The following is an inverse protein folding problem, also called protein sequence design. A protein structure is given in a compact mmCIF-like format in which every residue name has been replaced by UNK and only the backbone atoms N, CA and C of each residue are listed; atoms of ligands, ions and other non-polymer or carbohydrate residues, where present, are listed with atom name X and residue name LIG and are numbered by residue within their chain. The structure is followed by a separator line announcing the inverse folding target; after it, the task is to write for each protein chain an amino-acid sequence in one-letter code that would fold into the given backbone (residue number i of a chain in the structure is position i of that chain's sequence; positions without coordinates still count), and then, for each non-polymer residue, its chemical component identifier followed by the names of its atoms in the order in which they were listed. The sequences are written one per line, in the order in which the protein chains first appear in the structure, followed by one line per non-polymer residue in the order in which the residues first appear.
data_IF_209162509366
#
_entry.id   IF_209162509366
#
_cell.length_a   1.000
_cell.length_b   1.000
_cell.length_c   1.000
_cell.angle_alpha   90.00
_cell.angle_beta   90.00
_cell.angle_gamma   90.00
#
_symmetry.space_group_name_H-M   'P 1'
#
loop_
_entity.id
_entity.type
_entity.pdbx_description
1 polymer ?
#
# COMPACT_ATOMS: atom_id res chain seq x y z
N UNK A 1 -23.90 -22.94 27.01
CA UNK A 1 -22.68 -23.22 27.01
C UNK A 1 -22.08 -22.39 25.65
N UNK A 2 -20.99 -20.99 25.56
CA UNK A 2 -20.26 -20.25 25.12
C UNK A 2 -19.37 -21.27 24.11
N UNK A 3 -19.21 -21.94 23.22
CA UNK A 3 -17.91 -21.79 22.53
C UNK A 3 -16.99 -21.16 22.51
N UNK A 4 -16.11 -20.45 23.52
CA UNK A 4 -15.32 -19.63 23.29
C UNK A 4 -14.60 -19.54 22.17
N UNK A 5 -14.26 -19.30 21.07
CA UNK A 5 -13.56 -19.88 20.14
C UNK A 5 -12.66 -18.44 20.32
N UNK A 6 -11.32 -19.26 19.83
CA UNK A 6 -9.94 -18.38 20.01
C UNK A 6 -9.96 -17.38 19.83
N UNK A 7 -9.18 -15.96 20.44
CA UNK A 7 -9.26 -14.58 20.03
C UNK A 7 -8.46 -14.49 18.76
N UNK A 8 -9.33 -13.88 17.33
CA UNK A 8 -8.00 -13.70 16.31
C UNK A 8 -6.82 -12.57 17.14
N UNK A 9 -5.94 -13.51 15.97
CA UNK A 9 -4.61 -13.35 16.50
C UNK A 9 -4.02 -12.10 15.37
N UNK A 10 -3.42 -10.56 15.68
CA UNK A 10 -3.26 -9.66 14.95
C UNK A 10 -1.81 -9.57 15.02
N UNK A 11 -1.07 -9.33 13.77
CA UNK A 11 -0.23 -8.51 13.93
C UNK A 11 -0.05 -7.87 13.05
N UNK A 12 0.39 -6.23 13.94
CA UNK A 12 0.49 -5.01 13.56
C UNK A 12 1.70 -4.87 13.17
N UNK A 13 2.51 -3.83 11.85
CA UNK A 13 3.13 -3.91 10.88
C UNK A 13 2.55 -2.12 10.46
N UNK A 14 3.54 -1.23 11.50
CA UNK A 14 3.51 -0.26 11.27
C UNK A 14 4.76 0.56 11.69
N UNK A 15 5.38 1.73 11.23
CA UNK A 15 6.73 2.73 11.56
C UNK A 15 6.22 3.63 12.68
N UNK A 16 5.17 3.91 12.30
CA UNK A 16 4.38 4.81 13.06
C UNK A 16 3.80 4.51 14.92
N UNK A 17 4.72 4.26 15.82
CA UNK A 17 4.60 4.08 17.08
C UNK A 17 3.11 4.22 17.84
N UNK A 18 2.79 5.93 17.67
CA UNK A 18 1.28 6.30 18.33
C UNK A 18 -0.19 5.42 17.40
N UNK A 19 0.63 5.29 16.59
CA UNK A 19 -0.69 4.10 15.73
C UNK A 19 -1.00 2.84 15.69
N UNK A 20 0.28 2.24 16.50
CA UNK A 20 0.21 1.03 16.72
C UNK A 20 -0.25 0.74 18.39
N UNK A 21 0.24 1.62 19.22
CA UNK A 21 -0.62 1.72 20.50
C UNK A 21 -1.93 2.16 20.58
N UNK A 22 -2.39 3.24 19.25
CA UNK A 22 -3.55 3.39 19.33
C UNK A 22 -4.29 2.03 18.47
N UNK A 23 -4.05 1.19 17.93
CA UNK A 23 -4.82 0.23 17.32
C UNK A 23 -4.38 -0.90 18.11
N UNK A 24 -3.49 -1.29 19.20
CA UNK A 24 -3.67 -2.44 20.51
C UNK A 24 -4.55 -1.82 21.24
N UNK A 25 -4.64 -0.91 21.66
CA UNK A 25 -5.69 0.04 22.46
C UNK A 25 -6.97 -0.47 22.01
N UNK A 26 -7.84 -0.38 20.78
CA UNK A 26 -8.96 -0.84 19.92
C UNK A 26 -8.98 -1.87 20.46
N UNK A 27 -7.71 -2.82 19.87
CA UNK A 27 -8.06 -4.29 19.81
C UNK A 27 -8.45 -5.15 21.42
N UNK A 28 -7.41 -4.57 21.84
CA UNK A 28 -7.77 -5.06 23.36
C UNK A 28 -8.42 -4.78 23.97
N UNK A 29 -9.57 -3.71 23.48
CA UNK A 29 -11.22 -3.66 24.37
C UNK A 29 -12.42 -5.01 24.01
N UNK A 30 -11.60 -5.82 22.84
CA UNK A 30 -13.02 -6.52 22.19
C UNK A 30 -11.75 -7.78 22.75
N UNK A 31 -13.24 -8.66 23.14
CA UNK A 31 -13.34 -10.50 23.78
C UNK A 31 -12.56 -11.14 22.64
N UNK A 32 -13.10 -10.60 21.64
CA UNK A 32 -12.54 -12.30 20.35
C UNK A 32 -11.66 -11.41 19.89
N UNK A 33 -10.23 -10.52 20.14
CA UNK A 33 -9.32 -10.05 19.17
C UNK A 33 -7.77 -9.96 20.48
N UNK A 34 -6.90 -10.31 19.40
CA UNK A 34 -5.87 -10.17 20.47
C UNK A 34 -4.48 -9.45 19.62
N UNK A 35 -4.19 -8.63 20.01
CA UNK A 35 -2.74 -8.37 19.34
C UNK A 35 -1.38 -9.52 19.63
N UNK A 36 -0.79 -10.37 19.14
CA UNK A 36 -0.08 -11.19 19.31
C UNK A 36 1.52 -10.82 19.03
N UNK A 37 1.72 -9.52 18.04
CA UNK A 37 3.12 -9.43 17.58
C UNK A 37 2.89 -7.56 16.94
N UNK A 38 4.04 -6.81 17.12
CA UNK A 38 3.98 -5.51 16.62
C UNK A 38 5.64 -5.65 15.75
N UNK A 39 5.28 -4.80 14.25
CA UNK A 39 6.61 -4.86 13.67
C UNK A 39 6.92 -3.34 13.49
N UNK A 40 7.76 -2.60 13.40
CA UNK A 40 8.16 -0.99 12.86
C UNK A 40 9.02 -1.53 11.28
N UNK A 41 9.10 -2.47 10.69
CA UNK A 41 9.69 -2.52 9.67
C UNK A 41 9.23 -3.79 8.83
N UNK A 42 9.27 -4.50 7.93
CA UNK A 42 9.07 -4.73 6.61
C UNK A 42 10.02 -6.40 7.11
N UNK A 43 11.04 -5.63 7.47
CA UNK A 43 11.76 -7.79 7.73
C UNK A 43 11.47 -8.21 8.89
N UNK A 44 11.06 -7.09 10.01
CA UNK A 44 10.35 -7.41 11.29
C UNK A 44 9.32 -8.31 11.20
N UNK A 45 8.57 -7.39 10.45
CA UNK A 45 6.68 -8.00 10.21
C UNK A 45 7.33 -9.66 9.36
N UNK A 46 8.11 -9.84 8.87
CA UNK A 46 7.97 -11.27 8.02
C UNK A 46 8.29 -12.42 8.91
N UNK A 47 9.47 -11.78 10.26
CA UNK A 47 10.01 -12.85 11.41
C UNK A 47 9.28 -13.03 12.05
N UNK A 48 8.07 -12.20 12.40
CA UNK A 48 7.29 -11.95 13.71
C UNK A 48 5.87 -12.54 12.98
N UNK A 49 5.76 -12.63 11.20
CA UNK A 49 5.03 -13.61 10.95
C UNK A 49 5.08 -14.97 11.11
N UNK A 50 6.15 -15.13 11.18
CA UNK A 50 6.93 -16.65 10.37
C UNK A 50 6.62 -17.51 11.91
N UNK A 51 7.16 -16.44 13.48
CA UNK A 51 7.11 -16.90 14.56
C UNK A 51 5.25 -17.18 15.34
N UNK A 52 4.70 -15.82 15.30
CA UNK A 52 3.23 -15.63 15.88
C UNK A 52 2.12 -16.75 14.80
N UNK A 53 2.54 -16.66 13.28
CA UNK A 53 1.36 -17.36 13.06
C UNK A 53 0.22 -16.25 12.99
N UNK A 54 0.01 -15.30 12.78
CA UNK A 54 -1.48 -14.46 12.97
C UNK A 54 -3.04 -14.80 12.17
N UNK A 55 -3.69 -14.89 12.42
CA UNK A 55 -4.80 -14.87 11.71
C UNK A 55 -5.03 -13.94 10.91
N UNK A 56 -4.87 -12.66 11.04
CA UNK A 56 -4.93 -11.41 10.23
C UNK A 56 -3.53 -10.27 10.88
N UNK A 57 -3.00 -10.46 9.90
CA UNK A 57 -1.78 -9.07 9.66
C UNK A 57 -2.21 -7.42 8.66
N UNK A 58 -2.27 -6.16 10.17
CA UNK A 58 -2.44 -5.42 9.48
C UNK A 58 -1.20 -4.79 9.14
N UNK A 59 -0.90 -4.18 7.54
CA UNK A 59 0.44 -3.74 7.21
C UNK A 59 0.37 -2.58 7.01
N UNK A 60 1.16 -1.84 7.05
CA UNK A 60 1.85 -0.18 6.32
C UNK A 60 2.45 -0.41 5.27
N UNK A 61 1.84 0.23 4.39
CA UNK A 61 2.53 0.37 2.80
C UNK A 61 3.84 1.03 3.05
N UNK A 62 3.95 1.80 3.97
CA UNK A 62 5.66 2.39 4.15
C UNK A 62 6.13 1.67 5.05
N UNK A 63 7.42 1.09 5.36
CA UNK A 63 8.37 1.29 6.26
C UNK A 63 9.66 0.92 6.09
N UNK A 64 10.66 1.27 6.77
CA UNK A 64 11.98 1.12 6.48
C UNK A 64 12.39 -0.72 6.25
N UNK A 65 13.40 -0.12 5.80
CA UNK A 65 13.52 -1.16 5.16
C UNK A 65 13.30 -2.25 3.80
N UNK A 66 11.99 -2.69 4.37
CA UNK A 66 11.12 -3.40 3.24
C UNK A 66 9.72 -2.73 3.27
N UNK A 67 9.41 -2.18 2.00
CA UNK A 67 7.94 -2.14 2.25
C UNK A 67 6.91 -3.18 2.30
N UNK A 68 5.53 -2.35 2.73
CA UNK A 68 4.56 -3.53 3.04
C UNK A 68 4.29 -4.39 2.16
N UNK A 69 4.46 -4.00 0.81
CA UNK A 69 3.74 -4.66 -0.56
C UNK A 69 4.72 -5.56 -0.55
N UNK A 70 5.55 -5.54 -0.51
CA UNK A 70 6.98 -6.61 -0.39
C UNK A 70 7.77 -7.63 0.31
N UNK A 71 6.90 -7.04 1.92
CA UNK A 71 6.78 -7.94 2.89
C UNK A 71 5.64 -9.12 2.54
N UNK A 72 4.66 -8.25 2.61
CA UNK A 72 3.51 -9.05 1.89
C UNK A 72 3.64 -10.55 0.59
N UNK A 73 4.10 -9.43 0.06
CA UNK A 73 4.34 -10.95 -1.27
C UNK A 73 5.23 -11.72 -0.74
N UNK A 74 6.32 -11.36 0.54
CA UNK A 74 7.59 -12.34 0.74
C UNK A 74 6.66 -13.83 1.67
N UNK A 75 6.14 -13.21 2.38
CA UNK A 75 5.35 -13.48 3.37
C UNK A 75 4.45 -14.83 2.40
N UNK A 76 3.55 -14.18 1.59
CA UNK A 76 2.57 -14.98 0.80
C UNK A 76 2.80 -16.10 -0.16
N UNK A 77 4.26 -15.82 -0.51
CA UNK A 77 5.39 -17.10 -0.72
C UNK A 77 5.07 -18.71 -0.46
N UNK A 78 5.52 -18.32 0.79
CA UNK A 78 5.63 -19.60 1.99
C UNK A 78 3.94 -19.33 2.57
N UNK A 79 3.19 -18.81 2.57
CA UNK A 79 1.92 -18.65 3.51
C UNK A 79 0.56 -18.27 2.55
N UNK A 80 -0.04 -19.43 1.71
CA UNK A 80 -0.76 -18.28 0.46
C UNK A 80 -1.73 -18.11 1.51
N UNK A 81 -2.33 -18.50 2.58
CA UNK A 81 -3.84 -18.31 3.01
C UNK A 81 -3.40 -16.99 3.86
N UNK A 82 -2.24 -16.57 3.93
CA UNK A 82 -2.43 -15.65 5.06
C UNK A 82 -3.28 -14.12 4.44
N UNK A 83 -3.64 -13.42 5.64
CA UNK A 83 -5.01 -12.55 5.33
C UNK A 83 -4.27 -10.88 5.75
N UNK A 84 -3.94 -10.54 4.86
CA UNK A 84 -3.19 -8.82 5.27
C UNK A 84 -4.50 -7.98 5.00
N UNK A 85 -4.55 -6.92 5.95
CA UNK A 85 -5.61 -5.75 5.78
C UNK A 85 -4.03 -4.66 5.58
N UNK A 86 -4.13 -3.84 4.41
CA UNK A 86 -3.06 -2.91 4.32
C UNK A 86 -3.92 -1.88 4.98
N UNK A 87 -2.73 -1.18 5.58
CA UNK A 87 -2.85 0.64 5.61
C UNK A 87 -2.21 1.51 5.23
N UNK A 88 -2.86 2.79 4.89
CA UNK A 88 -2.10 3.71 4.19
C UNK A 88 -3.05 4.98 4.36
N UNK A 89 -2.31 6.19 4.24
CA UNK A 89 -2.52 7.47 4.15
C UNK A 89 -2.92 8.27 3.07
N UNK A 90 -2.33 6.97 1.91
CA UNK A 90 -2.63 7.52 0.62
C UNK A 90 -4.08 6.96 0.04
N UNK A 91 -4.69 7.46 -0.76
CA UNK A 91 -5.84 7.09 -1.77
C UNK A 91 -6.08 6.64 -3.12
N UNK A 92 -4.41 6.60 -3.45
CA UNK A 92 -4.19 6.70 -4.90
C UNK A 92 -4.04 5.39 -5.31
N UNK A 93 -5.23 5.23 -6.58
CA UNK A 93 -5.34 4.02 -7.14
C UNK A 93 -4.43 2.86 -7.70
N UNK A 94 -3.13 3.72 -8.49
CA UNK A 94 -2.49 2.75 -8.34
C UNK A 94 -2.05 1.77 -7.70
N UNK A 95 -1.60 2.48 -6.32
CA UNK A 95 -1.06 2.06 -4.81
C UNK A 95 -1.66 0.82 -4.36
N UNK A 96 -3.46 1.34 -4.26
CA UNK A 96 -4.20 -0.01 -3.89
C UNK A 96 -4.48 -0.93 -4.44
N UNK A 97 -4.44 -0.72 -6.10
CA UNK A 97 -3.87 -2.04 -7.25
C UNK A 97 -3.14 -2.77 -6.77
N UNK A 98 -1.75 -1.95 -6.50
CA UNK A 98 -0.64 -2.70 -6.32
C UNK A 98 -0.80 -3.75 -4.71
N UNK A 99 -1.36 -3.38 -3.72
CA UNK A 99 -1.86 -4.18 -2.65
C UNK A 99 -2.52 -5.15 -3.14
N UNK A 100 -3.61 -4.77 -3.35
CA UNK A 100 -4.76 -5.64 -4.03
C UNK A 100 -4.47 -7.01 -5.06
N UNK A 101 -3.42 -6.48 -6.16
CA UNK A 101 -2.61 -7.33 -7.00
C UNK A 101 -1.78 -8.88 -6.20
N UNK A 102 -1.28 -8.28 -4.85
CA UNK A 102 -0.52 -8.70 -4.46
C UNK A 102 -1.16 -9.57 -2.91
N UNK A 103 -2.04 -9.13 -3.21
CA UNK A 103 -2.90 -10.19 -2.48
C UNK A 103 -3.42 -10.08 -1.05
N UNK A 104 -3.57 -8.20 -0.89
CA UNK A 104 -4.62 -8.15 0.55
C UNK A 104 -5.86 -8.36 0.02
N UNK A 105 -6.00 -8.71 0.92
CA UNK A 105 -8.31 -8.80 1.31
C UNK A 105 -8.80 -7.33 1.51
N UNK A 106 -7.68 -6.62 2.17
CA UNK A 106 -8.82 -4.98 2.78
C UNK A 106 -7.68 -4.30 2.29
N UNK A 107 -8.25 -2.88 1.85
CA UNK A 107 -7.15 -1.76 2.15
C UNK A 107 -8.05 -0.29 2.98
N UNK A 108 -7.39 -0.05 4.01
CA UNK A 108 -7.53 0.66 4.67
C UNK A 108 -7.12 2.40 4.91
N UNK A 109 -7.97 3.53 4.86
CA UNK A 109 -7.21 4.27 4.84
C UNK A 109 -6.95 4.75 6.64
N UNK A 110 -5.60 5.22 6.74
CA UNK A 110 -5.22 5.64 8.22
C UNK A 110 -6.66 6.47 8.78
N UNK A 111 -7.00 7.65 8.18
CA UNK A 111 -7.42 8.41 8.69
C UNK A 111 -9.43 7.58 8.94
N UNK A 112 -9.78 6.04 8.83
CA UNK A 112 -11.09 6.05 9.10
C UNK A 112 -10.88 4.66 9.77
N UNK A 113 -9.69 4.13 10.50
CA UNK A 113 -9.07 3.25 11.00
C UNK A 113 -10.40 3.26 12.36
N UNK A 114 -10.39 4.17 13.37
CA UNK A 114 -11.41 4.25 14.53
C UNK A 114 -12.88 3.32 14.23
N UNK A 115 -13.24 4.29 13.22
CA UNK A 115 -15.07 3.27 12.17
C UNK A 115 -14.92 2.49 11.83
N UNK A 116 -14.10 1.52 11.28
CA UNK A 116 -13.87 0.27 10.40
C UNK A 116 -12.99 -0.86 10.52
N UNK A 117 -12.05 -0.60 11.24
CA UNK A 117 -10.39 -1.25 11.39
C UNK A 117 -11.09 -3.01 12.21
N UNK A 118 -12.11 -2.69 13.27
CA UNK A 118 -12.34 -3.88 13.99
C UNK A 118 -13.67 -4.63 12.77
N UNK A 119 -14.58 -3.93 12.21
CA UNK A 119 -15.46 -4.97 11.50
C UNK A 119 -14.51 -5.18 9.99
N UNK A 120 -13.57 -4.60 9.75
CA UNK A 120 -12.61 -5.49 8.44
C UNK A 120 -12.43 -6.66 9.12
N UNK A 121 -11.26 -6.45 10.39
CA UNK A 121 -10.64 -7.37 10.91
C UNK A 121 -11.60 -8.67 11.09
N UNK A 122 -12.70 -8.83 11.47
CA UNK A 122 -13.36 -9.62 11.34
C UNK A 122 -14.11 -10.22 10.35
N UNK A 123 -14.16 -9.40 8.97
CA UNK A 123 -14.40 -9.84 7.83
C UNK A 123 -13.45 -10.41 7.11
N UNK A 124 -12.08 -10.10 7.20
CA UNK A 124 -11.39 -11.02 6.82
C UNK A 124 -10.84 -11.86 7.36
N UNK A 125 -10.84 -11.74 8.75
CA UNK A 125 -10.99 -13.62 9.38
C UNK A 125 -11.57 -14.58 8.76
N UNK A 126 -13.05 -13.89 8.65
CA UNK A 126 -14.15 -14.84 8.39
C UNK A 126 -14.05 -14.91 6.55
N UNK A 127 -12.62 -14.73 5.81
CA UNK A 127 -12.50 -15.03 3.99
C UNK A 127 -12.89 -14.03 3.13
N UNK A 128 -13.73 -13.04 3.88
CA UNK A 128 -14.36 -11.41 2.98
C UNK A 128 -13.09 -10.83 2.86
N UNK A 129 -13.17 -10.73 1.40
CA UNK A 129 -12.81 -9.24 0.66
C UNK A 129 -13.31 -8.35 1.37
N UNK A 130 -12.58 -7.15 1.55
CA UNK A 130 -13.19 -5.56 1.76
C UNK A 130 -12.48 -4.20 1.16
N UNK A 131 -13.26 -4.20 0.37
CA UNK A 131 -12.55 -2.51 -0.71
C UNK A 131 -14.03 -1.55 -0.07
N UNK A 132 -13.60 -0.32 0.65
CA UNK A 132 -14.17 0.49 0.30
C UNK A 132 -14.79 1.24 -0.78
N UNK A 133 -16.26 1.67 -0.46
CA UNK A 133 -16.81 2.04 -1.79
C UNK A 133 -15.82 3.40 -2.56
N UNK A 134 -15.57 4.32 -1.61
CA UNK A 134 -15.05 5.50 -2.34
C UNK A 134 -13.46 4.45 -3.17
N UNK A 135 -12.78 3.53 -2.48
CA UNK A 135 -12.06 3.07 -3.00
C UNK A 135 -12.38 2.50 -4.54
N UNK A 136 -13.39 2.25 -4.40
CA UNK A 136 -13.46 1.01 -5.68
C UNK A 136 -13.73 1.95 -6.68
N UNK A 137 -14.56 3.26 -6.40
CA UNK A 137 -15.02 4.59 -7.18
C UNK A 137 -13.64 4.69 -7.66
N UNK A 138 -12.48 5.07 -7.04
CA UNK A 138 -11.47 5.85 -7.53
C UNK A 138 -10.83 4.90 -8.85
N UNK A 139 -10.53 3.15 -8.46
CA UNK A 139 -10.33 2.26 -9.22
C UNK A 139 -10.85 2.22 -10.25
N UNK A 140 -12.59 2.62 -10.61
CA UNK A 140 -13.34 2.25 -11.62
C UNK A 140 -12.71 3.36 -12.53
N UNK A 141 -12.87 4.86 -12.01
CA UNK A 141 -12.43 6.06 -12.30
C UNK A 141 -11.35 5.85 -13.46
N UNK A 142 -10.36 5.28 -13.24
CA UNK A 142 -9.22 5.14 -13.97
C UNK A 142 -8.72 3.83 -14.56
N UNK A 143 -9.85 2.54 -14.87
CA UNK A 143 -9.90 1.47 -15.08
C UNK A 143 -9.60 1.33 -16.80
N UNK A 144 -9.73 2.65 -17.47
CA UNK A 144 -9.59 2.75 -18.60
C UNK A 144 -8.40 3.52 -19.32
N UNK A 145 -7.33 4.04 -18.43
CA UNK A 145 -6.46 4.72 -18.57
C UNK A 145 -4.67 3.84 -18.80
N UNK A 146 -4.49 4.31 -19.87
CA UNK A 146 -3.16 3.63 -20.19
C UNK A 146 -1.92 4.07 -18.79
N UNK A 147 -1.45 3.12 -18.18
CA UNK A 147 -0.30 2.96 -17.29
C UNK A 147 0.96 3.47 -17.89
N UNK A 148 1.64 4.17 -17.23
CA UNK A 148 2.94 4.39 -17.23
C UNK A 148 3.60 3.05 -17.53
N UNK A 149 4.79 2.77 -18.09
CA UNK A 149 5.62 1.86 -18.63
C UNK A 149 6.74 2.24 -17.03
N UNK A 150 7.76 1.21 -16.93
CA UNK A 150 8.49 1.42 -15.67
C UNK A 150 9.13 2.62 -16.31
N UNK A 151 10.10 2.45 -17.26
CA UNK A 151 10.98 3.72 -17.85
C UNK A 151 10.37 5.09 -17.75
N UNK A 152 9.02 5.42 -18.38
CA UNK A 152 8.35 6.32 -17.89
C UNK A 152 8.13 6.81 -16.55
N UNK A 153 8.07 5.76 -15.71
CA UNK A 153 8.32 6.01 -14.42
C UNK A 153 9.17 6.91 -13.59
N UNK A 154 10.31 6.08 -13.99
CA UNK A 154 11.95 6.94 -14.09
C UNK A 154 12.22 7.91 -14.32
N UNK A 155 11.51 8.50 -15.77
CA UNK A 155 11.87 9.47 -15.72
C UNK A 155 10.75 10.43 -15.12
N UNK A 156 9.73 10.13 -14.86
CA UNK A 156 8.81 11.29 -13.86
C UNK A 156 9.47 11.05 -12.97
N UNK A 157 9.56 10.03 -11.92
CA UNK A 157 10.51 10.06 -11.08
C UNK A 157 11.66 11.25 -10.91
N UNK A 158 12.26 11.26 -11.64
CA UNK A 158 13.56 11.87 -11.93
C UNK A 158 13.25 13.16 -12.29
N UNK A 159 12.11 14.20 -12.57
CA UNK A 159 12.12 15.39 -12.64
C UNK A 159 10.96 15.30 -11.52
N UNK A 160 10.09 14.61 -11.00
CA UNK A 160 9.98 14.96 -9.74
C UNK A 160 10.54 15.13 -8.83
N UNK A 161 11.74 15.36 -8.96
CA UNK A 161 13.05 15.36 -7.73
C UNK A 161 13.99 16.89 -8.73
N UNK A 162 13.09 17.31 -9.58
CA UNK A 162 13.08 19.00 -9.95
C UNK A 162 14.36 18.77 -10.64
N UNK A 163 15.29 17.96 -11.84
CA UNK A 163 16.02 17.51 -12.75
C UNK A 163 15.63 18.14 -14.20
N UNK A 164 16.52 18.96 -14.57
CA UNK A 164 15.89 19.33 -16.10
C UNK A 164 16.64 18.30 -16.76
N UNK A 165 15.96 18.61 -18.28
CA UNK A 165 15.99 17.14 -19.23
C UNK A 165 17.13 16.56 -19.29
N UNK A 166 18.79 17.80 -19.23
CA UNK A 166 19.61 17.12 -19.61
C UNK A 166 20.31 16.15 -18.34
N UNK A 167 19.61 16.32 -17.16
CA UNK A 167 20.57 16.07 -15.64
C UNK A 167 19.43 14.28 -15.92
N UNK A 168 18.05 14.56 -16.17
CA UNK A 168 17.24 13.22 -16.58
C UNK A 168 18.03 12.27 -17.22
N UNK A 169 18.59 13.02 -18.73
CA UNK A 169 19.12 12.12 -19.57
C UNK A 169 20.58 11.15 -18.76
N UNK A 170 21.12 11.93 -18.15
CA UNK A 170 22.45 11.79 -17.66
C UNK A 170 22.07 10.51 -16.46
N UNK A 171 21.71 11.03 -16.02
CA UNK A 171 21.02 10.60 -14.70
C UNK A 171 20.70 8.57 -15.15
N UNK A 172 19.90 8.68 -16.48
CA UNK A 172 18.73 7.49 -17.02
C UNK A 172 19.58 7.16 -17.73
N UNK A 173 20.64 7.17 -18.75
CA UNK A 173 21.68 7.15 -19.57
C UNK A 173 21.04 7.14 -20.82
N UNK A 174 20.12 7.79 -21.37
CA UNK A 174 19.71 8.53 -22.28
C UNK A 174 19.86 9.43 -22.83
N UNK A 175 19.26 9.49 -24.36
CA UNK A 175 19.29 11.36 -24.94
C UNK A 175 18.25 11.97 -24.12
N UNK A 176 18.82 13.33 -24.34
CA UNK A 176 17.70 14.58 -24.06
C UNK A 176 16.22 14.53 -24.70
N UNK A 177 16.73 13.67 -26.06
CA UNK A 177 15.37 13.94 -26.97
C UNK A 177 14.29 12.44 -26.84
N UNK A 178 15.18 11.46 -26.12
CA UNK A 178 14.66 10.33 -25.34
C UNK A 178 13.70 10.48 -24.31
N UNK A 179 14.50 11.44 -23.23
CA UNK A 179 13.92 12.13 -22.24
C UNK A 179 12.44 12.92 -23.06
N UNK A 180 12.76 13.78 -23.74
CA UNK A 180 11.39 14.64 -24.26
C UNK A 180 10.52 13.99 -25.01
N UNK A 181 10.92 12.80 -25.67
CA UNK A 181 9.74 11.87 -25.98
C UNK A 181 8.69 10.76 -24.99
N UNK A 182 9.74 10.95 -23.74
CA UNK A 182 9.27 9.91 -23.03
C UNK A 182 7.81 11.06 -22.02
N UNK A 183 8.24 12.25 -22.26
CA UNK A 183 7.66 13.96 -21.36
C UNK A 183 6.20 13.26 -22.20
N UNK A 184 6.00 13.46 -23.50
CA UNK A 184 5.26 13.86 -24.41
C UNK A 184 4.03 12.67 -24.24
N UNK A 185 5.03 12.06 -23.85
CA UNK A 185 3.99 10.15 -23.63
C UNK A 185 3.24 10.41 -22.64
N UNK A 186 4.40 10.46 -21.51
CA UNK A 186 4.02 10.68 -19.71
C UNK A 186 2.35 11.46 -19.92
N UNK A 187 2.38 12.84 -20.62
CA UNK A 187 1.60 13.98 -20.53
C UNK A 187 0.49 13.45 -21.35
N UNK A 188 0.44 12.82 -22.49
CA UNK A 188 -0.32 12.54 -22.96
C UNK A 188 -1.37 10.75 -22.49
N UNK A 189 -1.00 10.46 -21.95
CA UNK A 189 -1.37 9.20 -20.99
C UNK A 189 -1.68 9.78 -19.46
N UNK A 190 -1.41 10.47 -18.72
CA UNK A 190 -1.66 11.31 -17.89
C UNK A 190 -2.90 11.92 -17.94
N UNK A 191 -3.59 12.43 -19.27
CA UNK A 191 -4.25 13.78 -20.01
C UNK A 191 -3.66 14.82 -18.91
N UNK A 192 -2.11 15.03 -18.65
CA UNK A 192 -1.81 16.30 -18.12
C UNK A 192 -1.16 17.20 -19.47
N UNK A 193 -1.30 18.77 -18.95
CA UNK A 193 -1.01 19.71 -19.83
C UNK A 193 0.53 20.36 -19.45
N UNK A 194 0.95 19.70 -18.96
CA UNK A 194 2.56 20.04 -18.52
C UNK A 194 2.98 18.99 -17.42
N UNK A 195 4.23 19.49 -17.31
CA UNK A 195 5.52 18.89 -16.31
C UNK A 195 4.90 18.50 -15.25
N UNK A 196 4.61 20.01 -14.53
CA UNK A 196 4.18 19.61 -13.57
C UNK A 196 3.11 19.29 -12.81
N UNK A 197 2.14 19.22 -13.77
CA UNK A 197 0.81 18.57 -13.62
C UNK A 197 0.56 16.90 -13.69
N UNK A 198 1.89 16.74 -14.57
CA UNK A 198 1.88 15.50 -14.77
C UNK A 198 2.39 15.01 -13.06
N UNK A 199 3.53 15.06 -12.46
CA UNK A 199 4.16 15.23 -11.07
C UNK A 199 2.75 15.06 -10.33
N UNK A 200 2.19 16.16 -10.27
CA UNK A 200 1.08 16.33 -9.44
C UNK A 200 0.18 15.24 -9.29
N UNK A 201 -0.64 14.87 -10.53
CA UNK A 201 -1.49 13.36 -10.68
C UNK A 201 -0.62 12.07 -10.61
N UNK A 202 0.66 11.71 -10.72
CA UNK A 202 1.07 10.69 -10.32
C UNK A 202 2.05 10.93 -8.75
N UNK A 203 1.81 11.75 -8.51
CA UNK A 203 2.10 11.87 -6.68
C UNK A 203 0.74 11.62 -5.98
N UNK A 204 -0.31 11.96 -6.47
CA UNK A 204 -1.91 12.23 -6.16
C UNK A 204 -2.23 10.23 -6.46
N UNK A 205 -1.93 9.43 -7.61
CA UNK A 205 -2.29 8.40 -7.77
C UNK A 205 -1.12 7.56 -7.17
N UNK A 206 -0.46 7.98 -6.49
CA UNK A 206 0.79 7.13 -6.16
C UNK A 206 1.09 6.22 -6.95
N UNK A 207 2.35 6.70 -8.33
CA UNK A 207 2.62 6.17 -9.35
C UNK A 207 3.77 6.21 -9.11
N UNK A 208 4.42 7.78 -8.30
CA UNK A 208 5.78 8.02 -8.19
C UNK A 208 5.59 8.55 -6.99
N UNK A 209 6.80 8.14 -6.16
CA UNK A 209 7.05 9.16 -4.53
C UNK A 209 7.98 10.45 -4.56
N UNK A 210 7.67 11.15 -3.84
CA UNK A 210 8.92 11.90 -3.25
C UNK A 210 9.55 11.70 -1.92
#
# INVERSE_FOLDING_TARGET
MSSSSDPIRILIADDHPLLREGIESLVGKQSDMTVVAEASTGREAIELFRIHQPDVTLMDMRMPDLGGVDAMTEILRDSREAKFIVLSTYSGDVQILRALKAGARAYLLKGFLRKELLDTIRKVYAGRKRIQPEIAAQIADHAGESNLTEREIDVLQTIAAGNPNKLVADKLRITEDTVKAHVKSILSKLSANDRTHAVTIALKRGIIDL
#
